data_IF_900722900509
#
_entry.id   IF_900722900509
#
_cell.length_a   1.000
_cell.length_b   1.000
_cell.length_c   1.000
_cell.angle_alpha   90.00
_cell.angle_beta   90.00
_cell.angle_gamma   90.00
#
_symmetry.space_group_name_H-M   'P 1'
#
loop_
_entity.id
_entity.type
_entity.pdbx_description
1 polymer ?
#
# COMPACT_ATOMS: atom_id res chain seq x y z
N UNK A 1 -31.69 27.50 -26.75
CA UNK A 1 -31.14 26.90 -25.69
C UNK A 1 -29.95 27.21 -25.12
N UNK A 2 -30.24 28.09 -23.83
CA UNK A 2 -29.02 28.64 -23.31
C UNK A 2 -28.81 27.84 -22.13
N UNK A 3 -27.46 27.40 -21.92
CA UNK A 3 -26.88 26.49 -20.48
C UNK A 3 -27.18 27.73 -19.04
N UNK A 4 -27.29 27.55 -18.32
CA UNK A 4 -27.14 28.40 -16.81
C UNK A 4 -26.25 28.15 -16.78
N UNK A 5 -24.95 29.24 -16.13
CA UNK A 5 -23.78 29.34 -15.99
C UNK A 5 -23.45 28.35 -14.72
N UNK A 6 -24.10 28.19 -13.59
CA UNK A 6 -23.91 26.82 -13.01
C UNK A 6 -23.39 25.06 -14.06
N UNK A 7 -24.29 25.57 -14.91
CA UNK A 7 -24.75 24.34 -15.42
C UNK A 7 -23.28 23.83 -16.26
N UNK A 8 -23.26 25.08 -17.02
CA UNK A 8 -21.35 24.92 -17.75
C UNK A 8 -20.05 24.99 -16.64
N UNK A 9 -20.33 25.28 -15.49
CA UNK A 9 -19.35 25.05 -14.41
C UNK A 9 -19.21 24.02 -13.87
N UNK A 10 -20.71 23.15 -13.71
CA UNK A 10 -20.44 21.66 -13.55
C UNK A 10 -19.82 20.89 -14.39
N UNK A 11 -20.34 21.32 -15.64
CA UNK A 11 -19.70 20.04 -16.96
C UNK A 11 -18.03 20.54 -17.15
N UNK A 12 -17.83 21.93 -16.74
CA UNK A 12 -16.15 21.65 -17.06
C UNK A 12 -15.49 20.78 -15.85
N UNK A 13 -16.35 21.22 -14.53
CA UNK A 13 -15.77 20.22 -13.44
C UNK A 13 -15.55 18.92 -13.25
N UNK A 14 -17.08 18.21 -14.00
CA UNK A 14 -16.70 16.96 -14.70
C UNK A 14 -15.74 16.54 -15.58
N UNK A 15 -15.65 17.35 -16.48
CA UNK A 15 -14.97 17.07 -17.90
C UNK A 15 -13.08 17.00 -17.29
N UNK A 16 -13.37 17.63 -16.30
CA UNK A 16 -11.75 17.83 -15.59
C UNK A 16 -11.41 16.50 -14.97
N UNK A 17 -12.17 15.94 -14.32
CA UNK A 17 -12.12 15.29 -13.32
C UNK A 17 -11.80 13.96 -14.69
N UNK A 18 -12.50 13.61 -15.37
CA UNK A 18 -12.14 12.50 -16.26
C UNK A 18 -10.95 12.31 -16.83
N UNK A 19 -9.94 13.48 -16.72
CA UNK A 19 -8.47 13.99 -17.28
C UNK A 19 -7.72 13.16 -15.95
N UNK A 20 -8.11 12.85 -15.02
CA UNK A 20 -7.05 12.34 -13.97
C UNK A 20 -7.01 10.59 -14.33
N UNK A 21 -5.43 10.62 -14.23
CA UNK A 21 -4.98 9.19 -15.08
C UNK A 21 -4.48 8.25 -13.75
N UNK A 22 -4.65 7.48 -13.31
CA UNK A 22 -4.49 7.09 -11.96
C UNK A 22 -3.88 5.12 -12.37
N UNK A 23 -3.34 5.49 -13.56
CA UNK A 23 -2.71 4.61 -14.42
C UNK A 23 -1.39 3.71 -13.57
N UNK A 24 -1.55 2.77 -12.96
CA UNK A 24 0.19 1.98 -12.53
C UNK A 24 0.88 1.91 -13.98
N UNK A 25 1.94 1.73 -13.80
CA UNK A 25 3.07 1.55 -14.79
C UNK A 25 4.24 1.01 -14.25
N UNK A 26 5.02 -0.27 -15.06
CA UNK A 26 5.67 -1.32 -13.82
C UNK A 26 6.89 -0.31 -14.22
N UNK A 27 6.90 1.06 -14.98
CA UNK A 27 8.46 1.70 -15.21
C UNK A 27 8.04 2.81 -14.70
N UNK A 28 7.15 3.02 -13.37
CA UNK A 28 7.12 4.16 -12.46
C UNK A 28 7.95 4.97 -12.14
N UNK A 29 9.54 3.82 -11.66
CA UNK A 29 10.37 4.55 -11.04
C UNK A 29 11.86 4.74 -11.92
N UNK A 30 11.66 4.17 -13.30
CA UNK A 30 12.45 3.75 -13.81
C UNK A 30 13.35 5.49 -13.95
N UNK A 31 12.83 6.55 -14.08
CA UNK A 31 13.76 8.12 -14.07
C UNK A 31 14.36 8.19 -12.94
N UNK A 32 13.05 8.45 -11.76
CA UNK A 32 13.35 8.72 -10.41
C UNK A 32 14.29 7.98 -9.46
N UNK A 33 14.36 6.49 -9.60
CA UNK A 33 15.15 5.69 -8.82
C UNK A 33 14.92 4.34 -9.36
N UNK A 34 15.73 4.29 -10.43
CA UNK A 34 16.21 3.13 -11.60
C UNK A 34 16.41 1.68 -10.81
N UNK A 35 17.30 2.08 -9.70
CA UNK A 35 17.97 0.82 -8.56
C UNK A 35 16.85 0.17 -7.91
N UNK A 36 15.35 1.05 -7.83
CA UNK A 36 14.21 0.44 -6.67
C UNK A 36 14.01 -1.09 -7.14
N UNK A 37 13.57 -1.47 -7.94
CA UNK A 37 13.61 -3.21 -8.06
C UNK A 37 14.52 -4.12 -7.93
N UNK A 38 15.87 -3.23 -7.76
CA UNK A 38 17.04 -4.42 -7.90
C UNK A 38 17.22 -4.25 -6.33
N UNK A 39 16.85 -2.93 -5.62
CA UNK A 39 17.23 -3.42 -4.41
C UNK A 39 16.18 -3.85 -3.35
N UNK A 40 14.83 -3.26 -4.10
CA UNK A 40 14.08 -4.41 -3.44
C UNK A 40 14.38 -5.72 -3.46
N UNK A 41 14.77 -6.37 -4.53
CA UNK A 41 14.87 -8.17 -5.16
C UNK A 41 16.19 -8.23 -4.10
N UNK A 42 16.98 -7.46 -3.76
CA UNK A 42 18.15 -7.95 -2.77
C UNK A 42 17.42 -8.32 -1.49
N UNK A 43 16.55 -7.28 -0.97
CA UNK A 43 16.44 -7.56 0.33
C UNK A 43 14.80 -8.26 0.69
N UNK A 44 14.59 -8.62 -0.23
CA UNK A 44 13.45 -10.01 -0.30
C UNK A 44 14.51 -11.26 -0.56
N UNK A 45 15.50 -11.15 -1.38
CA UNK A 45 16.19 -12.62 -1.43
C UNK A 45 16.89 -12.78 -0.27
N UNK A 46 17.60 -11.76 0.71
CA UNK A 46 18.69 -12.18 1.53
C UNK A 46 17.60 -12.21 2.74
N UNK A 47 16.10 -11.91 2.78
CA UNK A 47 14.67 -12.39 3.83
C UNK A 47 14.65 -13.79 3.56
N UNK A 48 14.35 -13.91 2.48
CA UNK A 48 13.92 -15.44 2.50
C UNK A 48 15.18 -16.42 2.28
N UNK A 49 15.98 -16.22 2.23
CA UNK A 49 17.27 -16.80 2.37
C UNK A 49 17.86 -16.63 3.88
N UNK A 50 17.66 -15.94 4.55
CA UNK A 50 17.50 -15.98 6.52
C UNK A 50 16.44 -16.99 6.86
N UNK A 51 15.23 -17.00 6.71
CA UNK A 51 13.77 -17.55 7.04
C UNK A 51 13.19 -17.91 5.51
N UNK A 52 13.16 -19.06 5.02
CA UNK A 52 12.70 -19.28 3.99
C UNK A 52 10.50 -18.68 4.12
N UNK A 53 10.04 -18.93 5.23
CA UNK A 53 9.22 -18.63 5.72
C UNK A 53 8.57 -16.72 4.89
N UNK A 54 9.98 -16.11 5.01
CA UNK A 54 9.63 -14.70 4.19
C UNK A 54 8.46 -14.47 3.65
N UNK A 55 8.90 -15.17 2.50
CA UNK A 55 8.11 -15.39 1.13
C UNK A 55 6.57 -15.76 1.07
N UNK A 56 6.28 -16.71 1.98
CA UNK A 56 4.74 -16.53 2.49
C UNK A 56 4.33 -15.35 3.16
N UNK A 57 5.24 -14.92 4.01
CA UNK A 57 4.88 -13.65 5.11
C UNK A 57 4.27 -12.66 4.40
N UNK A 58 5.39 -12.24 3.30
CA UNK A 58 5.20 -11.03 2.14
C UNK A 58 4.40 -10.85 1.87
N UNK A 59 4.22 -12.13 0.56
CA UNK A 59 2.73 -12.47 -0.25
C UNK A 59 1.25 -12.09 0.56
N UNK A 60 1.37 -13.00 1.43
CA UNK A 60 -0.01 -12.35 2.64
C UNK A 60 0.24 -11.15 3.29
N UNK A 61 1.22 -10.66 3.51
CA UNK A 61 0.91 -8.93 3.44
C UNK A 61 0.40 -8.22 2.72
N UNK A 62 1.14 -8.62 1.61
CA UNK A 62 0.33 -7.42 0.51
C UNK A 62 -0.97 -7.91 0.09
N UNK A 63 -1.52 -9.16 0.09
CA UNK A 63 -2.90 -9.45 -0.03
C UNK A 63 -3.82 -8.90 1.02
N UNK A 64 -3.10 -8.78 2.21
CA UNK A 64 -4.00 -8.52 3.56
C UNK A 64 -4.04 -6.85 3.70
N UNK A 65 -2.76 -5.76 2.89
CA UNK A 65 -3.32 -4.79 2.46
C UNK A 65 -4.06 -4.56 1.54
N UNK A 66 -4.03 -4.91 0.08
CA UNK A 66 -5.10 -4.91 -0.86
C UNK A 66 -6.34 -5.36 -0.48
N UNK A 67 -6.59 -6.37 0.23
CA UNK A 67 -8.03 -6.88 0.37
C UNK A 67 -8.73 -5.54 1.46
N UNK A 68 -8.35 -5.03 2.15
CA UNK A 68 -8.90 -4.38 3.03
C UNK A 68 -9.03 -2.41 2.82
N UNK A 69 -9.39 -1.74 2.44
CA UNK A 69 -9.18 -0.07 1.66
C UNK A 69 -8.29 0.00 0.58
N UNK A 70 -7.73 -1.29 0.22
CA UNK A 70 -6.68 -1.03 -1.10
C UNK A 70 -5.16 -1.36 -0.70
N UNK A 71 -4.26 -1.19 -1.57
CA UNK A 71 -2.61 -1.42 -1.55
C UNK A 71 -2.26 -0.12 -1.53
N UNK A 72 -2.63 0.32 -0.18
CA UNK A 72 -1.93 1.60 0.39
C UNK A 72 -0.77 1.81 1.49
N UNK A 73 -0.93 0.47 2.45
CA UNK A 73 0.44 0.04 3.28
C UNK A 73 -0.13 0.40 4.50
N UNK A 74 -1.65 1.05 4.51
CA UNK A 74 -2.13 0.57 5.57
C UNK A 74 -1.98 -0.07 6.97
N UNK A 75 -1.70 -1.39 6.55
CA UNK A 75 -1.76 -2.26 7.40
C UNK A 75 -0.24 -2.26 8.21
N UNK A 76 0.51 -1.76 7.28
CA UNK A 76 2.07 -1.21 8.32
C UNK A 76 1.92 -0.31 9.67
N UNK A 77 0.98 0.26 9.26
CA UNK A 77 0.59 1.55 10.69
C UNK A 77 0.62 0.99 11.96
N UNK A 78 1.12 1.31 13.04
CA UNK A 78 0.61 0.32 14.05
C UNK A 78 -0.99 0.44 14.51
N UNK A 79 -1.36 -0.70 15.22
CA UNK A 79 -2.37 -1.11 16.18
C UNK A 79 -3.47 -0.74 15.30
N UNK A 80 -4.04 -1.03 14.22
CA UNK A 80 -4.87 -1.18 13.38
C UNK A 80 -5.00 -2.55 13.24
N UNK A 81 -4.47 -3.66 12.41
CA UNK A 81 -4.64 -4.89 12.46
C UNK A 81 -3.84 -5.79 13.21
N UNK A 82 -2.55 -5.05 14.27
CA UNK A 82 -1.42 -6.17 15.07
C UNK A 82 -2.70 -6.02 16.37
N UNK A 83 -3.61 -5.38 16.45
CA UNK A 83 -3.83 -5.46 17.97
C UNK A 83 -5.58 -5.86 17.72
N UNK A 84 -5.65 -6.66 16.48
CA UNK A 84 -7.38 -7.28 16.00
C UNK A 84 -6.87 -8.40 16.76
N UNK A 85 -8.14 -9.04 17.15
CA UNK A 85 -8.05 -10.02 18.61
C UNK A 85 -7.14 -11.70 17.79
N UNK A 86 -7.31 -11.76 16.41
CA UNK A 86 -6.92 -13.20 15.90
C UNK A 86 -5.19 -12.94 15.52
N UNK A 87 -4.89 -11.71 15.28
CA UNK A 87 -3.56 -11.10 15.18
C UNK A 87 -2.67 -10.94 16.48
N UNK A 88 -3.48 -10.35 17.52
CA UNK A 88 -2.85 -9.82 18.61
C UNK A 88 -1.97 -11.35 19.11
N UNK A 89 -0.71 -11.54 19.19
CA UNK A 89 0.24 -12.51 19.71
C UNK A 89 0.40 -12.09 20.87
N UNK A 90 1.01 -13.59 21.43
CA UNK A 90 0.74 -13.45 23.01
C UNK A 90 0.67 -11.82 23.97
N UNK A 91 1.81 -10.86 23.56
CA UNK A 91 2.06 -9.91 24.08
C UNK A 91 1.18 -8.52 23.36
N UNK A 92 0.48 -8.79 23.21
CA UNK A 92 -0.63 -7.84 22.51
C UNK A 92 -1.43 -6.78 23.27
N UNK A 93 -0.56 -6.06 24.35
CA UNK A 93 -1.07 -5.46 25.46
C UNK A 93 -0.96 -4.15 25.27
N UNK A 94 -1.92 -3.21 25.95
CA UNK A 94 -1.73 -1.69 25.29
C UNK A 94 -0.37 -0.96 25.31
N UNK A 95 0.86 -1.47 25.79
CA UNK A 95 2.15 -0.87 25.36
C UNK A 95 3.25 -2.08 25.30
N UNK A 96 3.03 -2.85 23.96
CA UNK A 96 4.03 -3.46 23.52
C UNK A 96 5.03 -2.55 22.70
N UNK A 97 6.33 -1.77 23.32
CA UNK A 97 7.27 -1.47 23.28
C UNK A 97 8.44 -2.86 22.80
N UNK A 98 9.21 -2.59 22.08
CA UNK A 98 10.22 -3.35 20.97
C UNK A 98 10.48 -4.49 21.72
N UNK A 99 10.38 -5.89 20.67
CA UNK A 99 11.30 -7.10 21.12
C UNK A 99 11.46 -7.03 19.62
N UNK A 100 13.02 -6.19 19.60
CA UNK A 100 14.56 -6.74 18.84
C UNK A 100 14.88 -8.38 19.52
N UNK A 101 14.41 -9.13 18.44
CA UNK A 101 15.09 -10.26 18.49
C UNK A 101 15.26 -10.55 16.80
#
# INVERSE_FOLDING_TARGET
MAASPSCISLVVLVALATVASAQLSPTFYSASCPGALAAIKSGVTAAVSSDPRMGASLLRLHFHDCFVQGCDASVLLSGNEQNAGPNAGPNAGPNAGPTRQ
#
